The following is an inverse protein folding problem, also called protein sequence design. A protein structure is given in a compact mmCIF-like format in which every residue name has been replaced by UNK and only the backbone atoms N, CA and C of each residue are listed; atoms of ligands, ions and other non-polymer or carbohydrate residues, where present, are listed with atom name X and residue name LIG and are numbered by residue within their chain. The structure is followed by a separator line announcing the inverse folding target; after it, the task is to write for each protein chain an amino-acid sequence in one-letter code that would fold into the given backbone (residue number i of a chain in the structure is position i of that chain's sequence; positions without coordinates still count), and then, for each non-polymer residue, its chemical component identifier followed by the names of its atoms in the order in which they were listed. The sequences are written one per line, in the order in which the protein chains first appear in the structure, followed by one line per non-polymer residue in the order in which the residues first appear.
data_IF_004901883091
#
_entry.id   IF_004901883091
#
_cell.length_a   1.000
_cell.length_b   1.000
_cell.length_c   1.000
_cell.angle_alpha   90.00
_cell.angle_beta   90.00
_cell.angle_gamma   90.00
#
_symmetry.space_group_name_H-M   'P 1'
#
loop_
_entity.id
_entity.type
_entity.pdbx_description
1 polymer ?
#
# COMPACT_ATOMS: atom_id res chain seq x y z
N UNK A 1 4.29 18.54 -13.99
CA UNK A 1 3.86 19.97 -14.24
C UNK A 1 2.43 20.10 -13.70
N UNK A 2 1.09 19.22 -13.61
CA UNK A 2 0.07 19.15 -12.69
C UNK A 2 0.40 19.69 -11.45
N UNK A 3 1.21 19.16 -10.36
CA UNK A 3 1.35 19.31 -9.34
C UNK A 3 1.93 20.70 -8.75
N UNK A 4 2.81 21.84 -10.19
CA UNK A 4 3.23 23.02 -9.73
C UNK A 4 4.52 22.60 -8.88
N UNK A 5 5.14 23.89 -7.90
CA UNK A 5 5.48 24.12 -6.83
C UNK A 5 6.08 22.66 -5.79
N UNK A 6 4.45 21.99 -5.54
CA UNK A 6 4.58 21.97 -4.08
C UNK A 6 5.19 20.23 -4.61
N UNK A 7 5.51 19.56 -5.83
CA UNK A 7 5.98 18.54 -5.61
C UNK A 7 7.29 18.99 -6.46
N UNK A 8 8.22 17.41 -6.18
CA UNK A 8 9.39 17.66 -6.95
C UNK A 8 9.36 17.58 -8.41
N UNK A 9 10.31 18.02 -9.07
CA UNK A 9 10.01 18.54 -10.69
C UNK A 9 10.59 16.90 -11.47
N UNK A 10 10.92 16.42 -10.97
CA UNK A 10 11.64 14.78 -11.49
C UNK A 10 10.48 13.61 -11.11
N UNK A 11 10.47 12.66 -11.77
CA UNK A 11 10.62 11.21 -11.00
C UNK A 11 11.43 10.58 -10.30
N UNK A 12 11.18 10.11 -9.26
CA UNK A 12 12.33 9.90 -8.57
C UNK A 12 12.31 8.25 -8.86
N UNK A 13 13.90 7.85 -9.05
CA UNK A 13 14.85 6.66 -9.38
C UNK A 13 14.90 6.01 -8.39
N UNK A 14 15.52 6.13 -7.31
CA UNK A 14 16.19 6.01 -5.55
C UNK A 14 15.45 6.50 -4.65
N UNK A 15 16.09 5.77 -3.30
CA UNK A 15 15.45 6.19 -1.95
C UNK A 15 16.57 6.90 -1.34
N UNK A 16 17.77 7.50 -1.82
CA UNK A 16 18.32 8.41 -2.25
C UNK A 16 17.78 10.02 -2.34
N UNK A 17 17.54 9.80 -3.39
CA UNK A 17 17.26 11.00 -4.20
C UNK A 17 15.33 11.13 -3.69
N UNK A 18 14.81 10.31 -3.52
CA UNK A 18 13.53 10.02 -2.64
C UNK A 18 13.50 11.31 -1.13
N UNK A 19 15.55 10.77 -0.66
CA UNK A 19 15.63 11.58 0.72
C UNK A 19 15.07 13.26 0.02
N UNK A 20 16.31 13.26 -0.44
CA UNK A 20 16.39 14.91 -1.07
C UNK A 20 15.15 15.49 -1.82
N UNK A 21 14.73 15.17 -2.03
CA UNK A 21 13.29 15.67 -3.22
C UNK A 21 12.13 15.85 -1.68
N UNK A 22 12.09 15.38 -0.99
CA UNK A 22 11.40 15.72 0.53
C UNK A 22 11.91 16.61 1.35
N UNK A 23 13.10 16.70 1.28
CA UNK A 23 13.97 18.24 1.92
C UNK A 23 13.59 19.36 1.32
N UNK A 24 13.10 19.43 0.23
CA UNK A 24 12.99 20.74 -0.68
C UNK A 24 11.74 20.85 -0.67
N UNK A 25 10.21 19.78 -1.00
CA UNK A 25 9.32 19.80 -1.63
C UNK A 25 8.48 18.71 -0.65
N UNK A 26 7.28 19.05 -0.91
CA UNK A 26 5.88 18.19 0.18
C UNK A 26 5.77 16.92 -0.61
N UNK A 27 5.85 16.90 -1.78
CA UNK A 27 5.42 15.82 -2.92
C UNK A 27 6.53 15.37 -3.72
N UNK A 28 6.88 13.98 -3.82
CA UNK A 28 7.95 13.49 -4.76
C UNK A 28 6.62 12.40 -5.16
N UNK A 29 7.17 11.94 -6.88
CA UNK A 29 6.49 10.86 -7.18
C UNK A 29 8.01 10.00 -7.79
N UNK A 30 7.51 8.79 -7.03
CA UNK A 30 8.28 8.03 -7.56
C UNK A 30 7.89 6.60 -8.46
N UNK A 31 9.09 5.74 -9.35
CA UNK A 31 8.48 4.78 -9.94
C UNK A 31 9.13 3.65 -8.96
N UNK A 32 9.38 2.29 -10.13
CA UNK A 32 10.07 1.40 -9.68
C UNK A 32 11.54 1.93 -9.73
N UNK A 33 12.12 1.04 -8.94
CA UNK A 33 14.20 2.02 -8.74
C UNK A 33 14.31 0.30 -9.29
N UNK A 34 14.31 -0.99 -9.11
CA UNK A 34 15.06 -1.72 -9.53
C UNK A 34 14.40 -2.97 -10.30
N UNK A 35 14.75 -3.66 -11.44
CA UNK A 35 14.33 -4.53 -12.39
C UNK A 35 13.67 -5.91 -11.32
N UNK A 36 12.25 -6.36 -11.72
CA UNK A 36 12.41 -7.83 -10.60
C UNK A 36 11.74 -7.43 -9.27
N UNK A 37 11.64 -6.21 -8.99
CA UNK A 37 11.07 -5.57 -7.76
C UNK A 37 9.41 -5.36 -7.89
N UNK A 38 8.62 -5.76 -6.63
CA UNK A 38 7.17 -5.32 -7.29
C UNK A 38 7.31 -3.86 -6.59
N UNK A 39 6.21 -3.35 -7.73
CA UNK A 39 5.59 -1.68 -7.01
C UNK A 39 5.40 -1.31 -5.68
N UNK A 40 5.12 -2.67 -4.60
CA UNK A 40 4.81 -2.53 -3.47
C UNK A 40 5.48 -2.87 -2.56
N UNK A 41 6.77 -3.28 -3.09
CA UNK A 41 8.13 -3.65 -1.94
C UNK A 41 8.94 -2.24 -2.25
N UNK A 42 8.91 -1.65 -3.51
CA UNK A 42 9.22 -0.10 -3.50
C UNK A 42 8.45 0.80 -2.74
N UNK A 43 7.11 0.65 -2.72
CA UNK A 43 6.77 1.13 -2.04
C UNK A 43 6.99 1.22 -0.43
N UNK A 44 7.15 0.13 -0.12
CA UNK A 44 7.63 -0.07 1.31
C UNK A 44 8.84 0.73 1.81
N UNK A 45 9.39 0.13 0.56
CA UNK A 45 11.30 0.59 1.34
C UNK A 45 11.11 2.64 1.25
N UNK A 46 10.39 3.12 0.21
CA UNK A 46 9.92 4.33 0.12
C UNK A 46 9.87 5.04 1.91
N UNK A 47 8.35 4.04 2.02
CA UNK A 47 7.62 3.97 3.71
C UNK A 47 8.60 4.20 4.52
N UNK A 48 9.50 3.59 4.54
CA UNK A 48 10.35 3.07 5.53
C UNK A 48 11.58 4.29 5.69
N UNK A 49 11.95 4.55 4.44
CA UNK A 49 13.09 5.27 4.24
C UNK A 49 13.05 7.22 4.59
N UNK A 50 11.84 7.39 4.38
CA UNK A 50 10.90 8.47 4.89
C UNK A 50 10.29 8.17 6.20
N UNK A 51 10.20 7.09 7.39
CA UNK A 51 9.74 6.84 8.42
C UNK A 51 8.10 7.27 8.34
N UNK A 52 7.88 6.92 7.59
CA UNK A 52 6.51 7.00 7.49
C UNK A 52 5.26 5.80 8.07
N UNK A 53 4.42 6.93 8.85
CA UNK A 53 3.80 6.17 9.58
C UNK A 53 2.68 5.06 9.15
N UNK A 54 1.94 5.53 7.78
CA UNK A 54 1.16 4.50 6.94
C UNK A 54 1.30 4.53 5.62
N UNK A 55 1.23 3.54 4.47
CA UNK A 55 0.63 3.22 3.38
C UNK A 55 -0.28 3.11 2.94
N UNK A 56 -0.41 3.68 1.58
CA UNK A 56 -1.97 3.46 1.07
C UNK A 56 -1.87 3.04 0.01
N UNK A 57 -2.75 1.66 -0.53
CA UNK A 57 -2.61 1.43 -1.99
C UNK A 57 -3.62 1.29 -2.21
N UNK A 58 -3.60 2.17 -3.54
CA UNK A 58 -5.12 2.20 -4.35
C UNK A 58 -5.12 1.24 -5.36
N UNK A 59 -6.24 0.20 -5.69
CA UNK A 59 -6.46 -0.90 -6.51
C UNK A 59 -7.66 -0.74 -6.91
N UNK A 60 -8.22 -1.74 -7.62
CA UNK A 60 -8.99 -1.75 -8.08
C UNK A 60 -10.15 -3.35 -7.39
N UNK A 61 -9.74 -2.92 -5.91
CA UNK A 61 -11.00 -3.64 -5.04
C UNK A 61 -11.22 -3.06 -4.12
N UNK A 62 -12.07 -3.07 -3.49
CA UNK A 62 -12.62 -2.30 -2.00
C UNK A 62 -11.19 -2.62 -0.77
N UNK A 63 -10.57 -4.06 -0.85
CA UNK A 63 -9.73 -4.89 0.28
C UNK A 63 -10.26 -5.48 0.14
N UNK A 64 -9.61 -6.35 1.31
CA UNK A 64 -9.45 -7.61 2.09
C UNK A 64 -10.50 -8.24 2.29
N UNK A 65 -10.91 -9.83 1.55
CA UNK A 65 -12.11 -10.55 1.56
C UNK A 65 -11.66 -11.93 3.03
N UNK A 66 -12.52 -12.60 3.76
CA UNK A 66 -12.67 -13.76 4.21
C UNK A 66 -12.30 -14.75 3.15
N UNK A 67 -12.85 -14.45 1.74
CA UNK A 67 -12.43 -15.20 0.82
C UNK A 67 -13.25 -14.94 -0.22
N UNK A 68 -12.73 -15.36 -1.81
CA UNK A 68 -13.12 -14.47 -2.86
C UNK A 68 -14.47 -14.30 -3.24
N UNK A 69 -14.79 -13.19 -3.24
CA UNK A 69 -16.12 -12.44 -3.50
C UNK A 69 -16.85 -12.53 -5.16
N UNK A 70 -15.47 -12.80 -5.54
CA UNK A 70 -16.33 -13.46 -7.46
C UNK A 70 -16.92 -14.60 -7.26
N UNK A 71 -16.30 -15.64 -6.35
CA UNK A 71 -16.59 -16.98 -6.36
C UNK A 71 -18.06 -17.48 -5.03
N UNK A 72 -18.07 -16.29 -4.08
CA UNK A 72 -18.58 -16.68 -3.03
C UNK A 72 -19.80 -15.13 -2.42
N UNK A 73 -20.43 -15.45 -2.55
CA UNK A 73 -21.80 -14.11 -2.87
C UNK A 73 -21.79 -13.44 -1.26
N UNK A 74 -21.31 -14.34 -0.18
CA UNK A 74 -21.43 -14.19 0.99
C UNK A 74 -20.20 -13.36 1.54
N UNK A 75 -19.47 -13.28 0.97
CA UNK A 75 -17.58 -13.02 1.20
C UNK A 75 -17.99 -11.41 2.09
N UNK A 76 -16.87 -11.39 3.05
CA UNK A 76 -17.29 -10.40 4.09
C UNK A 76 -15.60 -9.67 3.99
N UNK A 77 -16.20 -7.97 3.25
CA UNK A 77 -14.62 -7.80 3.59
C UNK A 77 -14.48 -7.31 5.21
N UNK A 78 -13.57 -7.59 4.77
CA UNK A 78 -12.45 -7.25 6.90
C UNK A 78 -12.01 -5.72 6.51
N UNK A 79 -12.88 -5.54 7.73
CA UNK A 79 -12.14 -3.84 8.00
C UNK A 79 -10.70 -3.95 8.49
N UNK A 80 -10.17 -4.36 9.17
CA UNK A 80 -8.98 -4.57 10.35
C UNK A 80 -8.55 -5.71 10.38
N UNK A 81 -6.88 -5.94 10.21
CA UNK A 81 -6.43 -7.30 10.96
C UNK A 81 -5.02 -6.75 11.18
N UNK A 82 -4.34 -7.70 11.68
CA UNK A 82 -2.70 -7.83 11.44
C UNK A 82 -1.90 -8.36 10.58
N UNK A 83 -0.64 -7.92 10.58
CA UNK A 83 -0.09 -9.13 9.66
C UNK A 83 -0.01 -10.13 9.56
N UNK A 84 0.03 -10.55 11.05
CA UNK A 84 -0.03 -12.01 11.47
C UNK A 84 -1.49 -12.82 10.76
N UNK A 85 -2.75 -12.50 10.65
CA UNK A 85 -3.36 -12.37 10.13
C UNK A 85 -3.45 -12.66 8.95
N UNK A 86 -3.08 -11.53 8.24
CA UNK A 86 -3.30 -11.35 6.82
C UNK A 86 -1.81 -12.24 6.44
N UNK A 87 -1.01 -12.53 6.82
CA UNK A 87 0.45 -13.55 6.56
C UNK A 87 -0.82 -15.12 6.33
N UNK A 88 -1.72 -15.36 7.70
CA UNK A 88 -1.96 -16.73 7.57
C UNK A 88 -3.45 -17.02 6.69
N UNK A 89 -4.13 -15.78 6.34
CA UNK A 89 -4.83 -16.14 5.42
C UNK A 89 -4.84 -15.91 3.98
N UNK A 90 -3.36 -15.26 3.64
CA UNK A 90 -2.57 -15.74 2.56
C UNK A 90 -1.98 -17.36 2.09
N UNK A 91 -1.49 -18.01 3.55
CA UNK A 91 -1.29 -19.11 3.67
C UNK A 91 -2.22 -20.04 3.15
N UNK A 92 -3.67 -19.64 3.94
CA UNK A 92 -4.68 -20.54 3.74
C UNK A 92 -5.57 -20.35 2.49
N UNK A 93 -4.92 -19.74 1.29
CA UNK A 93 -5.87 -19.10 0.05
C UNK A 93 -5.24 -19.41 -1.13
N UNK A 94 -4.05 -20.29 -1.58
CA UNK A 94 -3.03 -20.14 -2.15
C UNK A 94 -3.66 -19.67 -3.78
N UNK A 95 -5.60 -20.16 -4.05
CA UNK A 95 -5.61 -19.51 -5.20
C UNK A 95 -6.57 -17.82 -4.74
N UNK A 96 -6.61 -17.71 -3.98
CA UNK A 96 -7.13 -16.20 -3.36
C UNK A 96 -5.65 -15.52 -3.49
N UNK A 97 -4.59 -15.96 -3.64
CA UNK A 97 -3.32 -14.93 -3.54
C UNK A 97 -3.42 -14.44 -5.27
N UNK A 98 -4.39 -14.97 -5.96
CA UNK A 98 -4.31 -14.38 -7.11
C UNK A 98 -4.70 -12.91 -7.02
N UNK A 99 -5.27 -12.50 -6.43
CA UNK A 99 -6.05 -11.25 -5.90
C UNK A 99 -5.35 -10.26 -5.36
N UNK A 100 -4.60 -10.64 -4.37
CA UNK A 100 -3.64 -9.87 -3.76
C UNK A 100 -2.08 -10.27 -4.27
N UNK A 101 -1.87 -10.31 -5.47
CA UNK A 101 -0.63 -10.13 -5.81
C UNK A 101 0.08 -8.91 -5.98
N UNK A 102 -0.34 -8.11 -5.49
CA UNK A 102 -0.23 -6.52 -5.08
C UNK A 102 0.26 -6.51 -4.46
N UNK A 103 0.03 -7.69 -3.03
CA UNK A 103 1.12 -7.60 -1.95
C UNK A 103 2.00 -8.46 -2.19
N UNK A 104 3.00 -8.75 -2.01
CA UNK A 104 4.52 -9.34 -1.82
C UNK A 104 4.86 -9.25 -0.48
N UNK A 105 5.67 -10.35 -0.20
CA UNK A 105 5.96 -11.18 1.14
C UNK A 105 7.63 -9.75 1.39
N UNK A 106 8.29 -9.65 0.86
CA UNK A 106 9.13 -8.28 0.78
C UNK A 106 8.34 -7.35 1.44
N UNK A 107 7.51 -6.95 0.72
CA UNK A 107 7.09 -5.50 1.35
C UNK A 107 6.36 -5.42 2.40
N UNK A 108 5.89 -6.53 2.37
CA UNK A 108 5.17 -6.91 4.00
C UNK A 108 6.38 -7.10 4.98
N UNK A 109 7.27 -7.57 5.12
CA UNK A 109 8.14 -7.89 5.85
C UNK A 109 8.86 -6.85 6.52
N UNK A 110 8.86 -5.63 5.27
CA UNK A 110 9.29 -3.92 5.33
C UNK A 110 8.11 -3.52 6.47
N UNK A 111 6.96 -3.25 6.13
CA UNK A 111 6.13 -2.86 6.65
C UNK A 111 6.03 -3.12 7.75
N UNK A 112 5.85 -4.67 7.90
CA UNK A 112 5.99 -4.87 9.59
C UNK A 112 7.17 -4.30 10.65
N UNK A 113 7.82 -4.92 10.24
CA UNK A 113 9.37 -4.45 10.89
C UNK A 113 9.59 -2.99 11.14
N UNK A 114 8.83 -2.27 10.34
CA UNK A 114 9.06 -0.64 10.01
C UNK A 114 8.30 0.19 10.76
N UNK A 115 6.82 -0.77 11.43
CA UNK A 115 5.96 -0.55 12.32
C UNK A 115 4.78 0.17 11.66
N UNK A 116 4.46 0.34 10.00
CA UNK A 116 3.83 1.00 9.13
C UNK A 116 2.85 0.17 8.97
N UNK A 117 1.56 1.10 8.94
CA UNK A 117 0.29 0.42 8.94
C UNK A 117 0.00 0.71 7.14
N UNK A 118 -0.96 -0.69 6.85
CA UNK A 118 -0.98 -0.93 5.25
C UNK A 118 -2.50 0.08 5.24
N UNK A 119 -3.28 0.52 4.36
CA UNK A 119 -4.34 0.78 3.77
C UNK A 119 -4.58 0.26 2.75
N UNK A 120 -5.92 -0.70 2.17
CA UNK A 120 -6.10 -0.69 1.05
C UNK A 120 -7.56 -0.75 0.53
N UNK A 121 -7.63 0.67 -0.38
CA UNK A 121 -9.23 1.12 -0.71
C UNK A 121 -8.84 0.63 -2.17
N UNK A 122 -10.57 0.51 -3.12
CA UNK A 122 -10.82 0.93 -4.07
C UNK A 122 -10.30 2.43 -4.68
N UNK A 123 -9.17 2.43 -5.09
CA UNK A 123 -8.70 3.51 -6.29
C UNK A 123 -9.15 4.69 -7.43
N UNK A 124 -10.37 3.45 -6.95
CA UNK A 124 -11.54 4.07 -8.89
C UNK A 124 -12.03 5.13 -8.18
N UNK A 125 -12.54 5.35 -7.25
CA UNK A 125 -13.35 6.18 -6.51
C UNK A 125 -12.52 7.14 -5.99
N UNK A 126 -12.55 8.31 -6.11
CA UNK A 126 -11.82 9.74 -5.43
C UNK A 126 -12.14 10.00 -3.81
N UNK A 127 -13.32 9.48 -4.05
CA UNK A 127 -14.06 9.97 -2.70
C UNK A 127 -13.28 9.23 -1.76
N UNK A 128 -13.00 7.85 -2.18
CA UNK A 128 -12.36 6.65 -0.98
C UNK A 128 -11.43 7.45 -0.99
N UNK A 129 -10.47 7.70 -2.02
CA UNK A 129 -9.24 8.41 -1.36
C UNK A 129 -9.25 9.24 -0.41
N UNK A 130 -10.04 10.12 -0.64
CA UNK A 130 -9.92 11.22 0.77
C UNK A 130 -10.30 10.66 1.33
N UNK A 131 -11.50 9.92 1.64
CA UNK A 131 -11.37 9.23 3.20
C UNK A 131 -10.27 9.07 3.78
N UNK A 132 -9.69 7.61 3.24
CA UNK A 132 -8.66 7.05 3.94
C UNK A 132 -7.55 8.33 3.94
N UNK A 133 -7.45 9.07 3.30
CA UNK A 133 -6.15 10.43 3.81
C UNK A 133 -6.77 11.11 4.84
N UNK A 134 -7.87 11.87 5.14
CA UNK A 134 -8.61 12.40 6.01
C UNK A 134 -8.52 11.87 6.85
N UNK A 135 -9.33 10.78 7.01
CA UNK A 135 -10.08 9.93 7.91
C UNK A 135 -9.10 8.89 8.39
N UNK A 136 -8.59 8.79 8.05
CA UNK A 136 -7.85 7.29 8.19
C UNK A 136 -8.25 5.99 8.09
N UNK A 137 -9.22 6.14 7.59
CA UNK A 137 -10.05 4.62 7.32
C UNK A 137 -10.68 4.17 5.92
N UNK A 138 -10.48 3.72 5.67
CA UNK A 138 -11.24 3.06 4.14
C UNK A 138 -10.62 2.04 3.78
N UNK A 139 -11.63 1.08 2.99
CA UNK A 139 -11.24 -0.74 3.09
C UNK A 139 -10.80 -1.57 4.01
N UNK A 140 -9.28 -1.93 3.95
CA UNK A 140 -8.92 -2.47 5.11
C UNK A 140 -7.84 -1.66 5.14
N UNK A 141 -7.58 -1.89 7.18
CA UNK A 141 -6.64 -1.87 7.38
C UNK A 141 -5.92 -2.63 7.86
N UNK A 142 -4.49 -2.90 7.55
CA UNK A 142 -3.42 -3.85 8.11
C UNK A 142 -2.36 -3.04 9.14
N UNK A 143 -2.43 -3.52 10.56
CA UNK A 143 -1.89 -3.12 11.20
C UNK A 143 -0.72 -4.02 12.09
N UNK A 144 0.45 -3.46 12.55
CA UNK A 144 1.89 -3.73 13.15
C UNK A 144 0.84 -5.15 14.71
N UNK A 145 1.32 -5.94 14.74
CA UNK A 145 0.79 -6.73 15.76
C UNK A 145 1.16 -6.51 17.54
#
# INVERSE_FOLDING_TARGET
QALGDVSYPNVVESVEELRNALVSRDLAVAGGFWPGQSTFAVAAYCAETIGARKMLVATNVEGIYDKDPRMFRDAKLISRMTYSELRRLMEGFPQAAGEYRMVDAVGLSILERSRISLSIIDGRDPKRLREALSKGYAGTIVEPD
#
